data_IF_592124420882
#
_entry.id   IF_592124420882
#
_cell.length_a   1.000
_cell.length_b   1.000
_cell.length_c   1.000
_cell.angle_alpha   90.00
_cell.angle_beta   90.00
_cell.angle_gamma   90.00
#
_symmetry.space_group_name_H-M   'P 1'
#
loop_
_entity.id
_entity.type
_entity.pdbx_description
1 polymer ?
#
# COMPACT_ATOMS: atom_id res chain seq x y z
N UNK A 1 -37.29 15.91 -5.53
CA UNK A 1 -36.16 16.50 -5.40
C UNK A 1 -35.08 15.13 -4.98
N UNK A 2 -34.72 14.63 -5.52
CA UNK A 2 -33.71 13.02 -5.34
C UNK A 2 -32.80 13.61 -4.27
N UNK A 3 -32.59 13.22 -3.08
CA UNK A 3 -31.38 13.33 -2.12
C UNK A 3 -30.57 12.69 -2.08
N UNK A 4 -29.05 13.21 -2.52
CA UNK A 4 -28.15 13.01 -2.45
C UNK A 4 -27.72 11.92 -1.63
N UNK A 5 -27.53 10.02 -1.71
CA UNK A 5 -27.54 8.82 -1.38
C UNK A 5 -25.90 9.57 -0.58
N UNK A 6 -26.37 9.36 0.63
CA UNK A 6 -25.22 9.77 1.46
C UNK A 6 -24.21 8.23 1.17
N UNK A 7 -22.71 8.25 0.73
CA UNK A 7 -22.12 7.36 0.80
C UNK A 7 -21.60 6.69 2.21
N UNK A 8 -21.65 5.30 2.06
CA UNK A 8 -21.16 4.95 3.14
C UNK A 8 -19.98 4.66 3.41
N UNK A 9 -19.81 5.46 4.98
CA UNK A 9 -18.09 5.85 5.28
C UNK A 9 -17.18 4.46 5.30
N UNK A 10 -16.98 4.27 4.55
CA UNK A 10 -16.02 2.89 4.44
C UNK A 10 -14.60 3.56 5.01
N UNK A 11 -14.58 2.49 6.03
CA UNK A 11 -13.24 2.62 7.03
C UNK A 11 -11.93 2.38 5.76
N UNK A 12 -11.01 2.95 5.76
CA UNK A 12 -9.40 3.14 4.78
C UNK A 12 -8.69 1.96 4.32
N UNK A 13 -8.54 1.18 6.07
CA UNK A 13 -8.60 -0.36 5.63
C UNK A 13 -9.36 -1.40 4.53
N UNK A 14 -10.61 -1.39 4.79
CA UNK A 14 -11.56 -2.06 3.81
C UNK A 14 -11.66 -1.34 2.33
N UNK A 15 -11.21 0.13 2.36
CA UNK A 15 -10.80 0.29 1.27
C UNK A 15 -10.27 -0.09 0.64
N UNK A 16 -9.00 -0.25 0.97
CA UNK A 16 -7.43 -0.80 0.74
C UNK A 16 -7.67 -2.13 0.29
N UNK A 17 -7.92 -3.31 0.92
CA UNK A 17 -8.43 -4.39 1.20
C UNK A 17 -9.32 -4.52 -0.62
N UNK A 18 -10.44 -4.03 -0.39
CA UNK A 18 -11.53 -4.34 -1.62
C UNK A 18 -10.65 -3.66 -3.06
N UNK A 19 -9.76 -2.70 -3.14
CA UNK A 19 -8.91 -2.45 -4.08
C UNK A 19 -8.45 -3.19 -4.62
N UNK A 20 -7.13 -3.78 -3.50
CA UNK A 20 -6.39 -4.99 -3.96
C UNK A 20 -7.07 -6.20 -4.33
N UNK A 21 -8.56 -6.56 -3.91
CA UNK A 21 -9.08 -7.47 -4.51
C UNK A 21 -9.38 -7.27 -5.77
N UNK A 22 -10.11 -6.13 -6.14
CA UNK A 22 -10.51 -5.93 -7.43
C UNK A 22 -8.88 -6.04 -8.49
N UNK A 23 -8.19 -5.38 -7.99
CA UNK A 23 -6.46 -5.75 -8.63
C UNK A 23 -6.60 -6.95 -8.83
N UNK A 24 -6.55 -8.35 -8.53
CA UNK A 24 -6.12 -9.40 -8.05
C UNK A 24 -7.22 -9.97 -9.20
N UNK A 25 -7.68 -9.82 -9.35
CA UNK A 25 -8.96 -9.89 -10.70
C UNK A 25 -8.86 -9.93 -11.72
N UNK A 26 -8.86 -8.08 -11.56
CA UNK A 26 -8.12 -7.43 -13.07
C UNK A 26 -6.92 -6.49 -12.65
N UNK A 27 -5.78 -6.72 -13.08
CA UNK A 27 -4.28 -6.22 -12.72
C UNK A 27 -4.06 -4.96 -13.23
N UNK A 28 -5.28 -4.12 -13.98
CA UNK A 28 -4.79 -3.15 -14.68
C UNK A 28 -6.25 -2.58 -14.77
N UNK A 29 -6.13 -1.06 -13.94
CA UNK A 29 -7.44 -0.61 -13.97
C UNK A 29 -7.17 0.97 -13.66
N UNK A 30 -7.78 1.64 -13.94
CA UNK A 30 -8.02 2.87 -13.48
C UNK A 30 -8.84 3.63 -12.45
N UNK A 31 -8.83 4.78 -11.48
CA UNK A 31 -9.24 4.83 -10.31
C UNK A 31 -10.82 5.36 -10.51
N UNK A 32 -11.54 5.41 -11.93
CA UNK A 32 -12.77 4.81 -11.93
C UNK A 32 -13.19 3.64 -12.28
N UNK A 33 -12.25 2.89 -12.77
CA UNK A 33 -12.62 1.27 -12.73
C UNK A 33 -13.01 0.58 -11.53
N UNK A 34 -11.29 1.49 -10.61
CA UNK A 34 -11.57 0.65 -9.45
C UNK A 34 -12.95 1.18 -8.41
N UNK A 35 -12.79 2.90 -8.80
CA UNK A 35 -14.78 2.94 -7.91
C UNK A 35 -15.51 2.28 -8.17
N UNK A 36 -15.66 1.97 -9.62
CA UNK A 36 -16.93 1.19 -10.27
C UNK A 36 -16.88 0.02 -9.64
N UNK A 37 -15.90 -0.97 -9.47
CA UNK A 37 -15.56 -2.51 -9.25
C UNK A 37 -16.03 -2.82 -7.87
N UNK A 38 -15.12 -1.44 -6.98
CA UNK A 38 -15.96 -1.47 -5.42
C UNK A 38 -16.59 -0.98 -4.96
N UNK A 39 -17.68 -0.31 -5.72
CA UNK A 39 -18.41 0.46 -5.40
C UNK A 39 -17.99 1.77 -4.42
N UNK A 40 -16.50 2.36 -4.62
CA UNK A 40 -15.97 2.93 -3.25
C UNK A 40 -15.79 4.32 -4.39
N UNK A 41 -16.70 5.20 -3.33
CA UNK A 41 -16.33 7.01 -4.35
C UNK A 41 -14.32 7.15 -4.36
N UNK A 42 -14.16 7.83 -5.55
CA UNK A 42 -12.84 8.13 -6.27
C UNK A 42 -12.33 8.42 -5.50
N UNK A 43 -12.98 9.78 -4.97
CA UNK A 43 -11.62 10.50 -3.21
C UNK A 43 -11.09 9.14 -2.53
N UNK A 44 -11.53 8.35 -1.93
CA UNK A 44 -11.46 7.35 -1.19
C UNK A 44 -10.44 5.92 -1.94
N UNK A 45 -11.52 5.49 -3.40
CA UNK A 45 -10.15 4.43 -4.03
C UNK A 45 -8.74 5.34 -4.15
N UNK A 46 -8.71 6.50 -4.34
CA UNK A 46 -7.35 7.38 -4.79
C UNK A 46 -6.50 7.48 -3.46
N UNK A 47 -7.29 7.49 -2.32
CA UNK A 47 -6.64 7.48 -0.71
C UNK A 47 -6.12 6.02 -0.44
N UNK A 48 -6.92 5.47 -0.75
CA UNK A 48 -6.52 3.85 -0.74
C UNK A 48 -5.10 3.52 -1.66
N UNK A 49 -5.22 3.95 -2.76
CA UNK A 49 -4.38 3.54 -4.23
C UNK A 49 -3.07 4.42 -3.52
N UNK A 50 -2.68 5.57 -3.13
CA UNK A 50 -1.65 6.35 -2.74
C UNK A 50 -1.11 5.85 -1.23
N UNK A 51 -2.12 5.01 -0.25
CA UNK A 51 -1.79 4.53 0.75
C UNK A 51 -0.74 2.76 1.01
N UNK A 52 -1.74 2.07 -0.05
CA UNK A 52 -0.75 1.64 -0.50
C UNK A 52 0.40 1.51 -1.53
N UNK A 53 0.40 2.29 -2.46
CA UNK A 53 2.11 2.97 -2.78
C UNK A 53 2.81 2.79 -1.59
N UNK A 54 2.34 3.94 -0.65
CA UNK A 54 3.45 4.07 0.02
C UNK A 54 3.81 2.95 1.00
N UNK A 55 2.96 2.16 1.07
CA UNK A 55 3.37 0.81 2.14
C UNK A 55 4.20 0.18 0.86
N UNK A 56 4.04 0.10 -0.19
CA UNK A 56 4.72 -1.03 -1.47
C UNK A 56 6.06 -0.27 -0.96
N UNK A 57 6.58 1.22 -1.04
CA UNK A 57 7.66 1.98 -1.26
C UNK A 57 8.65 1.34 0.20
N UNK A 58 7.35 2.13 1.00
CA UNK A 58 8.43 1.32 2.46
C UNK A 58 9.16 -0.60 3.08
N UNK A 59 7.94 -1.18 2.10
CA UNK A 59 8.25 -2.44 2.13
C UNK A 59 9.65 -2.73 0.95
N UNK A 60 9.77 -1.67 0.17
CA UNK A 60 10.82 -2.02 -0.92
C UNK A 60 12.40 -1.63 -0.09
N UNK A 61 11.81 -0.45 -0.03
CA UNK A 61 13.33 0.30 1.32
C UNK A 61 13.63 -0.83 2.71
N UNK A 62 12.61 -1.29 2.90
CA UNK A 62 12.65 -2.21 4.07
C UNK A 62 12.25 -3.37 4.47
N UNK A 63 13.22 -4.67 4.99
CA UNK A 63 12.83 -5.82 5.54
C UNK A 63 12.04 -5.76 6.48
N UNK A 64 10.69 -6.78 6.39
CA UNK A 64 10.13 -6.96 8.22
C UNK A 64 10.97 -8.37 8.28
N UNK A 65 11.57 -8.02 9.56
CA UNK A 65 12.07 -9.57 10.34
C UNK A 65 11.81 -10.00 11.50
N UNK A 66 11.40 -11.04 11.44
CA UNK A 66 11.04 -11.49 13.09
C UNK A 66 12.23 -12.86 13.51
N UNK A 67 12.49 -12.46 14.75
CA UNK A 67 13.37 -13.22 15.21
C UNK A 67 12.91 -13.91 16.52
N UNK A 68 13.12 -15.04 17.26
CA UNK A 68 12.41 -15.83 18.57
C UNK A 68 13.45 -15.58 19.55
N UNK A 69 13.18 -14.44 20.38
CA UNK A 69 13.89 -14.62 21.76
C UNK A 69 13.29 -15.06 23.04
N UNK A 70 13.45 -16.38 23.19
CA UNK A 70 13.42 -16.90 24.38
C UNK A 70 11.91 -17.82 23.76
N UNK A 71 10.89 -17.43 24.34
CA UNK A 71 9.51 -17.88 24.37
C UNK A 71 8.60 -16.91 23.51
N UNK A 72 9.50 -14.87 22.84
CA UNK A 72 8.55 -14.65 22.26
C UNK A 72 8.76 -13.75 20.97
N UNK A 73 8.19 -13.70 19.92
CA UNK A 73 8.43 -13.23 18.79
C UNK A 73 8.75 -11.76 18.67
N UNK A 74 9.64 -11.40 18.68
CA UNK A 74 10.02 -9.68 18.32
C UNK A 74 10.14 -9.10 16.79
N UNK A 75 9.18 -8.29 16.16
CA UNK A 75 9.44 -8.07 14.97
C UNK A 75 9.84 -6.78 14.62
N UNK A 76 10.74 -6.80 13.61
CA UNK A 76 11.54 -5.57 13.16
C UNK A 76 11.73 -5.12 12.12
N UNK A 77 11.93 -4.08 11.88
CA UNK A 77 12.33 -3.88 10.48
C UNK A 77 13.81 -3.22 10.28
N UNK A 78 14.03 -3.93 9.31
CA UNK A 78 15.67 -4.18 8.90
C UNK A 78 15.69 -3.30 7.37
N UNK A 79 16.51 -2.37 7.21
CA UNK A 79 16.95 -1.56 5.52
C UNK A 79 17.49 -2.59 4.57
N UNK A 80 17.19 -2.30 3.87
CA UNK A 80 17.75 -3.51 2.39
C UNK A 80 19.15 -2.65 2.28
N UNK A 81 20.05 -4.07 2.12
CA UNK A 81 21.58 -3.25 1.66
C UNK A 81 21.61 -2.84 0.21
N UNK A 82 20.70 -3.00 -0.50
CA UNK A 82 20.90 -2.71 -1.81
C UNK A 82 20.91 -1.16 -1.56
N UNK A 83 20.23 -0.22 -0.95
CA UNK A 83 20.38 1.40 -1.01
C UNK A 83 21.46 1.55 -0.55
N UNK A 84 21.70 1.24 0.61
CA UNK A 84 23.70 0.86 0.88
C UNK A 84 25.09 1.13 -0.43
N UNK A 85 24.53 -0.24 -1.35
CA UNK A 85 25.76 -0.07 -2.38
C UNK A 85 25.02 1.08 -3.23
N UNK A 86 23.88 1.14 -3.34
CA UNK A 86 23.63 2.38 -4.58
C UNK A 86 24.27 3.50 -3.85
N UNK A 87 23.98 3.93 -2.98
CA UNK A 87 24.72 5.56 -2.32
C UNK A 87 25.68 5.15 -2.12
N UNK A 88 26.81 4.13 -1.97
CA UNK A 88 28.13 4.33 -1.88
C UNK A 88 28.77 4.27 -3.49
N UNK A 89 28.15 3.81 -4.11
CA UNK A 89 28.22 3.78 -5.85
C UNK A 89 28.22 5.08 -6.34
N UNK A 90 27.30 5.60 -5.92
CA UNK A 90 27.31 7.60 -6.19
C UNK A 90 28.19 8.17 -5.55
N UNK A 91 28.74 7.94 -4.34
CA UNK A 91 29.45 9.11 -3.98
C UNK A 91 31.19 8.38 -4.17
N UNK A 92 31.49 7.22 -4.98
CA UNK A 92 32.87 7.50 -5.65
C UNK A 92 32.64 7.54 -6.85
N UNK A 93 32.18 8.06 -7.29
CA UNK A 93 32.26 8.73 -9.12
C UNK A 93 32.22 10.52 -9.07
N UNK A 94 32.36 10.55 -7.49
CA UNK A 94 32.76 12.13 -6.99
C UNK A 94 33.75 12.43 -7.01
#
# INVERSE_FOLDING_TARGET
>A
MMLPLSTPRVDLGRAMAAVLQALKESPSMSIAGLSKATGIDRRTVKKAVDLILKVQDSLTAQKLRREKVGKTWIISIARKTSDLIESAKTRMHR
#
